data_IF_987273102124
#
_entry.id   IF_987273102124
#
_cell.length_a   1.000
_cell.length_b   1.000
_cell.length_c   1.000
_cell.angle_alpha   90.00
_cell.angle_beta   90.00
_cell.angle_gamma   90.00
#
_symmetry.space_group_name_H-M   'P 1'
#
loop_
_entity.id
_entity.type
_entity.pdbx_description
1 polymer ?
#
# COMPACT_ATOMS: atom_id res chain seq x y z
N UNK A 1 -3.53 17.72 -5.35
CA UNK A 1 -2.98 17.01 -4.17
C UNK A 1 -1.61 17.55 -4.73
N UNK A 2 -0.21 17.59 -3.80
CA UNK A 2 0.88 18.24 -4.03
C UNK A 2 1.93 17.07 -4.54
N UNK A 3 2.43 17.37 -5.72
CA UNK A 3 3.22 16.03 -6.26
C UNK A 3 4.49 15.71 -5.70
N UNK A 4 4.94 16.47 -4.53
CA UNK A 4 6.30 16.70 -3.45
C UNK A 4 5.48 15.43 -2.12
N UNK A 5 3.61 15.36 -2.48
CA UNK A 5 3.25 14.87 -1.05
C UNK A 5 2.96 12.97 -1.33
N UNK A 6 2.60 13.42 -2.92
CA UNK A 6 2.79 11.95 -3.56
C UNK A 6 4.30 11.02 -3.22
N UNK A 7 5.04 12.31 -3.74
CA UNK A 7 6.41 11.55 -3.67
C UNK A 7 7.11 11.07 -2.62
N UNK A 8 6.85 11.31 -1.35
CA UNK A 8 7.11 11.56 0.26
C UNK A 8 6.24 10.05 0.46
N UNK A 9 4.63 9.76 0.54
CA UNK A 9 4.67 8.88 0.72
C UNK A 9 5.00 7.33 0.18
N UNK A 10 5.02 7.63 -1.20
CA UNK A 10 5.63 6.65 -1.55
C UNK A 10 7.02 6.41 -1.14
N UNK A 11 8.24 7.22 -0.63
CA UNK A 11 9.04 6.83 0.21
C UNK A 11 8.68 6.22 1.58
N UNK A 12 8.03 6.85 1.63
CA UNK A 12 7.63 6.02 3.43
C UNK A 12 7.02 4.43 2.86
N UNK A 13 6.19 4.02 1.83
CA UNK A 13 5.20 2.84 1.93
C UNK A 13 6.67 2.00 1.64
N UNK A 14 7.68 2.71 0.67
CA UNK A 14 8.95 1.90 0.22
C UNK A 14 10.13 1.18 1.17
N UNK A 15 10.00 2.38 2.56
CA UNK A 15 10.74 2.20 3.48
C UNK A 15 10.25 1.24 4.54
N UNK A 16 8.89 1.62 4.68
CA UNK A 16 8.28 0.51 5.24
C UNK A 16 8.02 -1.52 5.30
N UNK A 17 8.27 -1.61 3.59
CA UNK A 17 7.99 -2.86 3.04
C UNK A 17 9.67 -3.01 3.49
N UNK A 18 10.66 -2.22 2.96
CA UNK A 18 12.09 -3.21 3.28
C UNK A 18 12.53 -3.39 4.75
N UNK A 19 11.54 -2.95 5.70
CA UNK A 19 11.58 -2.96 6.73
C UNK A 19 11.18 -4.21 7.49
N UNK A 20 9.73 -4.39 6.76
CA UNK A 20 9.26 -5.61 6.82
C UNK A 20 9.79 -7.27 6.00
N UNK A 21 10.53 -6.71 5.23
CA UNK A 21 11.45 -7.62 4.47
C UNK A 21 12.35 -8.61 5.40
N UNK A 22 13.16 -7.32 6.65
CA UNK A 22 14.25 -7.68 7.59
C UNK A 22 13.75 -8.32 8.86
N UNK A 23 12.25 -8.27 8.83
CA UNK A 23 11.29 -8.25 10.41
C UNK A 23 10.50 -7.65 10.54
N UNK A 24 9.97 -8.63 11.65
CA UNK A 24 8.10 -8.70 11.67
C UNK A 24 7.93 -7.23 11.87
N UNK A 25 6.61 -7.09 11.64
CA UNK A 25 5.61 -6.23 12.40
C UNK A 25 5.69 -5.57 13.39
N UNK A 26 5.99 -6.44 14.31
CA UNK A 26 5.68 -6.18 15.70
C UNK A 26 7.27 -5.50 16.25
N UNK A 27 8.09 -6.11 15.61
CA UNK A 27 9.72 -5.61 15.91
C UNK A 27 9.88 -4.03 15.30
N UNK A 28 9.30 -4.44 14.28
CA UNK A 28 9.34 -2.64 13.34
C UNK A 28 8.92 -1.25 14.03
N UNK A 29 10.05 -0.83 14.34
CA UNK A 29 9.74 0.76 14.37
C UNK A 29 9.86 1.73 13.76
N UNK A 30 8.87 2.89 14.00
CA UNK A 30 8.65 3.85 13.26
C UNK A 30 10.09 4.31 12.85
N UNK A 31 11.37 4.41 13.65
CA UNK A 31 12.45 4.84 13.93
C UNK A 31 12.96 4.25 12.66
N UNK A 32 12.83 2.91 12.02
CA UNK A 32 13.54 1.94 11.11
C UNK A 32 13.30 2.61 10.22
N UNK A 33 11.54 2.71 9.77
CA UNK A 33 11.14 3.32 8.61
C UNK A 33 11.68 4.83 8.44
N UNK A 34 11.59 5.24 8.88
CA UNK A 34 12.14 6.93 8.61
C UNK A 34 14.12 6.69 8.26
N UNK A 35 14.59 5.80 8.59
CA UNK A 35 15.99 5.60 8.13
C UNK A 35 15.97 4.84 6.58
N UNK A 36 15.44 3.89 6.35
CA UNK A 36 15.10 3.52 4.85
C UNK A 36 14.11 4.34 3.86
N UNK A 37 13.46 4.86 4.69
CA UNK A 37 12.50 6.31 3.89
C UNK A 37 13.12 7.99 3.44
N UNK A 38 14.32 7.44 4.52
CA UNK A 38 15.10 9.06 4.15
C UNK A 38 14.65 10.17 4.70
N UNK A 39 13.48 10.19 5.80
CA UNK A 39 12.76 11.15 5.85
C UNK A 39 12.84 12.04 7.76
N UNK A 40 12.67 12.89 7.98
CA UNK A 40 12.30 13.36 9.12
C UNK A 40 11.05 12.84 9.89
N UNK A 41 11.34 12.59 11.06
CA UNK A 41 9.45 12.25 12.29
C UNK A 41 8.87 12.86 12.18
N UNK A 42 9.45 14.48 11.87
CA UNK A 42 7.95 15.78 11.72
C UNK A 42 7.23 15.29 10.61
N UNK A 43 8.09 15.21 9.29
CA UNK A 43 7.53 15.05 7.71
C UNK A 43 6.51 13.29 8.09
N UNK A 44 7.49 11.93 8.84
CA UNK A 44 6.12 10.81 9.18
C UNK A 44 5.09 11.32 9.68
N UNK A 45 4.79 12.06 10.63
CA UNK A 45 3.78 12.26 11.72
C UNK A 45 2.67 13.09 10.78
N UNK A 46 2.69 13.84 9.18
CA UNK A 46 2.40 14.78 8.87
C UNK A 46 1.70 13.74 8.18
N UNK A 47 1.94 12.42 7.89
CA UNK A 47 1.31 11.64 7.06
C UNK A 47 0.63 10.55 7.86
N UNK A 48 0.97 9.74 8.72
CA UNK A 48 0.53 8.81 9.67
C UNK A 48 1.13 8.84 10.73
N UNK A 49 -0.28 9.01 12.07
CA UNK A 49 0.07 9.11 13.34
C UNK A 49 1.14 7.88 14.05
N UNK A 50 0.88 6.70 13.29
CA UNK A 50 1.53 5.64 13.74
C UNK A 50 1.89 4.47 12.78
N UNK A 51 2.84 3.36 13.39
CA UNK A 51 3.49 2.45 12.42
C UNK A 51 1.39 1.57 11.56
N UNK A 52 0.81 1.27 12.91
CA UNK A 52 -0.46 0.65 12.32
C UNK A 52 -1.15 1.38 11.88
N UNK A 53 -1.63 2.51 10.86
CA UNK A 53 -2.50 3.86 10.29
C UNK A 53 -1.43 3.34 8.68
N UNK A 54 -0.10 3.34 8.78
CA UNK A 54 0.95 3.06 7.88
C UNK A 54 0.38 1.91 6.90
N UNK A 55 0.50 0.74 8.01
CA UNK A 55 0.32 -0.97 7.96
C UNK A 55 -1.36 -0.75 6.96
N UNK A 56 -2.67 -0.12 7.64
CA UNK A 56 -3.71 0.19 7.27
C UNK A 56 -3.65 0.67 5.57
N UNK A 57 -2.83 1.59 5.89
CA UNK A 57 -2.96 2.69 3.96
C UNK A 57 -2.42 1.29 3.52
N UNK A 58 -1.06 0.43 3.39
CA UNK A 58 -0.88 -0.29 2.69
C UNK A 58 -1.35 -1.28 2.47
N UNK A 59 -2.03 -1.94 3.12
CA UNK A 59 -2.88 -3.15 3.11
C UNK A 59 -4.24 -2.40 2.29
N UNK A 60 -4.60 -1.20 2.36
CA UNK A 60 -5.81 -0.82 1.22
C UNK A 60 -5.23 -0.72 0.09
N UNK A 61 -4.23 -0.30 -0.16
CA UNK A 61 -3.38 0.27 -1.64
C UNK A 61 -3.43 -1.24 -1.98
N UNK A 62 -2.91 -2.33 -1.67
CA UNK A 62 -2.92 -3.64 -2.15
C UNK A 62 -4.03 -4.22 -2.26
N UNK A 63 -4.80 -4.32 -1.63
CA UNK A 63 -6.42 -4.81 -2.04
C UNK A 63 -7.00 -3.78 -3.00
N UNK A 64 -6.92 -3.05 -3.20
CA UNK A 64 -7.27 -1.79 -4.10
C UNK A 64 -6.89 -2.49 -5.74
N UNK A 65 -5.33 -2.06 -5.37
CA UNK A 65 -4.80 -2.80 -6.81
C UNK A 65 -4.82 -4.13 -7.24
N UNK A 66 -5.46 -4.96 -6.39
CA UNK A 66 -5.59 -6.57 -6.39
C UNK A 66 -7.15 -6.22 -7.11
N UNK A 67 -7.88 -5.36 -6.58
CA UNK A 67 -9.30 -5.37 -7.29
C UNK A 67 -8.83 -5.06 -8.77
N UNK A 68 -8.83 -3.82 -8.89
CA UNK A 68 -8.12 -3.67 -10.27
C UNK A 68 -7.92 -4.45 -11.16
N UNK A 69 -7.00 -5.35 -10.70
CA UNK A 69 -6.08 -6.47 -11.84
C UNK A 69 -6.90 -7.08 -12.13
N UNK A 70 -7.90 -7.98 -10.55
CA UNK A 70 -9.05 -8.56 -11.23
C UNK A 70 -10.32 -8.24 -11.75
N UNK A 71 -10.43 -7.08 -11.86
CA UNK A 71 -11.59 -6.52 -12.43
C UNK A 71 -11.57 -6.32 -14.61
N UNK A 72 -9.72 -6.38 -14.72
CA UNK A 72 -9.08 -6.11 -15.81
C UNK A 72 -8.86 -7.58 -16.35
N UNK A 73 -8.91 -8.26 -15.54
CA UNK A 73 -8.53 -9.82 -15.75
C UNK A 73 -9.92 -10.06 -16.49
N UNK A 74 -10.90 -9.88 -15.46
CA UNK A 74 -12.22 -10.29 -15.75
C UNK A 74 -13.13 -9.97 -17.19
N UNK A 75 -12.77 -8.15 -17.27
CA UNK A 75 -12.88 -7.68 -18.31
C UNK A 75 -12.39 -8.02 -19.86
N UNK A 76 -11.28 -8.91 -19.41
CA UNK A 76 -10.17 -9.59 -20.82
C UNK A 76 -11.16 -11.15 -21.26
N UNK A 77 -11.40 -11.87 -19.82
CA UNK A 77 -12.41 -12.86 -20.18
C UNK A 77 -13.82 -12.92 -20.61
N UNK A 78 -14.85 -11.79 -19.82
CA UNK A 78 -15.79 -11.27 -20.64
C UNK A 78 -15.63 -11.48 -22.24
N UNK A 79 -14.82 -10.94 -22.36
CA UNK A 79 -14.65 -10.80 -24.05
C UNK A 79 -14.13 -11.85 -25.21
N UNK A 80 -13.53 -12.57 -24.42
CA UNK A 80 -13.19 -14.15 -24.91
C UNK A 80 -14.68 -14.99 -24.85
N UNK A 81 -15.82 -14.78 -24.06
CA UNK A 81 -16.95 -15.75 -24.41
C UNK A 81 -16.42 -17.10 -23.27
N UNK A 82 -15.52 -16.82 -22.71
CA UNK A 82 -15.24 -18.21 -22.01
C UNK A 82 -15.65 -18.30 -20.67
N UNK A 83 -16.20 -17.28 -20.04
CA UNK A 83 -16.82 -17.78 -18.51
C UNK A 83 -17.70 -16.42 -17.59
N UNK A 84 -19.21 -17.25 -17.50
CA UNK A 84 -20.08 -16.03 -17.00
C UNK A 84 -19.64 -16.74 -15.10
N UNK A 85 -19.08 -15.18 -15.18
CA UNK A 85 -18.82 -15.75 -13.07
C UNK A 85 -19.76 -14.44 -12.45
N UNK A 86 -20.84 -15.17 -11.48
CA UNK A 86 -21.75 -14.16 -10.95
C UNK A 86 -21.04 -12.87 -10.34
N UNK A 87 -21.98 -11.85 -10.44
CA UNK A 87 -21.28 -10.84 -10.08
C UNK A 87 -21.58 -10.82 -8.37
N UNK A 88 -20.76 -9.76 -7.74
CA UNK A 88 -20.84 -9.51 -6.29
C UNK A 88 -22.10 -9.83 -5.82
N UNK A 89 -22.15 -10.66 -4.37
CA UNK A 89 -23.04 -10.56 -3.36
C UNK A 89 -22.87 -9.24 -3.15
N UNK A 90 -24.19 -8.60 -3.06
CA UNK A 90 -24.47 -7.23 -1.84
C UNK A 90 -24.09 -7.27 -0.71
#
# INVERSE_FOLDING_TARGET
MDFRSINTRNRIFRGFIKVLEEKRFSECTTSDILNYAEISKKTFYNYYKNKQELLEDLENELLVGLWEALETDRAELQKSKLITLPKKLE
#
